data_IF_437917544462
#
_entry.id   IF_437917544462
#
_cell.length_a   1.000
_cell.length_b   1.000
_cell.length_c   1.000
_cell.angle_alpha   90.00
_cell.angle_beta   90.00
_cell.angle_gamma   90.00
#
_symmetry.space_group_name_H-M   'P 1'
#
loop_
_entity.id
_entity.type
_entity.pdbx_description
1 polymer ?
#
# COMPACT_ATOMS: atom_id res chain seq x y z
N UNK A 1 20.30 2.39 -14.69
CA UNK A 1 19.23 1.35 -13.59
C UNK A 1 17.57 1.67 -13.38
N UNK A 2 16.79 1.03 -14.33
CA UNK A 2 15.54 1.18 -14.31
C UNK A 2 14.90 0.13 -13.39
N UNK A 3 14.60 1.40 -12.25
CA UNK A 3 13.70 0.79 -10.84
C UNK A 3 11.95 0.38 -11.44
N UNK A 4 12.13 -0.90 -11.88
CA UNK A 4 10.59 -1.24 -12.05
C UNK A 4 9.71 -1.15 -11.41
N UNK A 5 8.83 -0.08 -11.13
CA UNK A 5 7.57 0.42 -10.45
C UNK A 5 6.65 -0.97 -10.45
N UNK A 6 7.07 -1.86 -10.14
CA UNK A 6 6.03 -2.96 -9.99
C UNK A 6 4.60 -2.69 -8.49
N UNK A 7 4.03 -1.65 -9.01
CA UNK A 7 3.02 -1.74 -8.41
C UNK A 7 2.12 -2.65 -7.96
N UNK A 8 2.05 -3.72 -7.02
CA UNK A 8 1.46 -4.20 -6.41
C UNK A 8 -0.13 -3.83 -5.94
N UNK A 9 -1.06 -4.65 -6.59
CA UNK A 9 -2.06 -4.50 -6.21
C UNK A 9 -2.87 -5.58 -4.81
N UNK A 10 -2.85 -4.46 -3.96
CA UNK A 10 -2.62 -4.73 -2.50
C UNK A 10 -4.23 -5.22 -2.15
N UNK A 11 -4.39 -5.94 -1.29
CA UNK A 11 -6.20 -6.52 -1.07
C UNK A 11 -6.16 -4.99 0.01
N UNK A 12 -7.51 -4.87 0.22
CA UNK A 12 -8.23 -3.99 0.47
C UNK A 12 -8.25 -3.72 2.18
N UNK A 13 -7.90 -5.02 2.92
CA UNK A 13 -7.66 -5.64 4.36
C UNK A 13 -6.41 -5.03 4.54
N UNK A 14 -5.33 -5.18 3.36
CA UNK A 14 -4.41 -4.72 4.09
C UNK A 14 -3.55 -3.35 3.88
N UNK A 15 -4.66 -3.10 2.98
CA UNK A 15 -4.63 -1.30 3.17
C UNK A 15 -5.07 -0.52 4.74
N UNK A 16 -6.34 -0.88 4.86
CA UNK A 16 -7.16 -1.12 5.86
C UNK A 16 -5.90 -0.99 7.78
N UNK A 17 -5.84 -2.52 7.25
CA UNK A 17 -4.85 -3.20 8.79
C UNK A 17 -3.37 -2.33 8.63
N UNK A 18 -3.02 -2.87 7.64
CA UNK A 18 -1.28 -2.55 7.78
C UNK A 18 -0.88 -1.10 9.10
N UNK A 19 -1.49 -0.12 8.49
CA UNK A 19 -1.81 1.16 9.15
C UNK A 19 -1.64 0.83 10.98
N UNK A 20 -2.74 0.17 10.99
CA UNK A 20 -2.22 -0.45 12.89
C UNK A 20 -1.33 -1.55 13.22
N UNK A 21 -0.67 -1.33 12.40
CA UNK A 21 1.12 -2.39 13.05
C UNK A 21 1.69 -1.73 13.82
N UNK A 22 2.08 -2.28 14.86
CA UNK A 22 2.54 -1.68 15.82
C UNK A 22 4.25 -1.32 14.96
N UNK A 23 4.88 -0.36 15.63
CA UNK A 23 6.49 -0.29 15.47
C UNK A 23 7.18 -1.07 15.99
N UNK A 24 7.31 -2.68 15.35
CA UNK A 24 7.72 -3.44 16.18
C UNK A 24 8.06 -4.73 15.25
N UNK A 25 9.14 -5.75 15.22
CA UNK A 25 9.54 -6.87 14.31
C UNK A 25 8.47 -7.73 14.34
N UNK A 26 8.02 -8.15 13.33
CA UNK A 26 7.13 -9.31 13.12
C UNK A 26 7.71 -9.90 12.18
N UNK A 27 7.13 -11.64 12.77
CA UNK A 27 7.70 -12.63 11.92
C UNK A 27 7.04 -12.60 10.56
N UNK A 28 7.36 -13.63 9.40
CA UNK A 28 5.95 -13.40 8.17
C UNK A 28 4.92 -13.87 8.45
N UNK A 29 5.09 -15.14 9.43
CA UNK A 29 3.41 -15.75 9.58
C UNK A 29 2.85 -14.57 10.37
N UNK A 30 3.36 -13.50 11.56
CA UNK A 30 2.67 -12.60 12.49
C UNK A 30 2.21 -11.47 11.40
N UNK A 31 2.79 -11.15 10.61
CA UNK A 31 2.15 -10.37 9.38
C UNK A 31 0.74 -10.96 8.66
N UNK A 32 1.23 -12.17 8.40
CA UNK A 32 0.20 -12.49 7.81
C UNK A 32 -1.32 -12.86 8.15
N UNK A 33 -1.20 -13.10 9.62
CA UNK A 33 -2.24 -13.33 10.61
C UNK A 33 -2.96 -12.04 10.89
N UNK A 34 -2.24 -11.00 11.26
CA UNK A 34 -2.95 -9.48 11.60
C UNK A 34 -3.38 -8.62 10.09
N UNK A 35 -2.72 -9.05 9.25
CA UNK A 35 -3.44 -8.54 7.73
C UNK A 35 -4.85 -9.56 7.35
N UNK A 36 -4.86 -10.96 7.88
CA UNK A 36 -5.38 -11.62 7.13
C UNK A 36 -5.22 -12.05 5.56
N UNK A 37 -4.26 -12.34 5.29
CA UNK A 37 -3.80 -12.48 3.93
C UNK A 37 -2.79 -14.32 4.12
N UNK A 38 -2.99 -14.85 2.97
CA UNK A 38 -2.49 -16.21 2.73
C UNK A 38 -0.70 -15.99 2.94
N UNK A 39 -0.02 -16.83 2.91
CA UNK A 39 1.57 -16.55 3.12
C UNK A 39 2.42 -16.80 1.57
N UNK A 40 1.72 -17.46 0.41
CA UNK A 40 2.06 -17.26 -0.92
C UNK A 40 1.81 -15.58 -1.24
N UNK A 41 1.06 -14.80 -0.50
CA UNK A 41 0.97 -13.42 -1.07
C UNK A 41 2.07 -12.65 -0.54
N UNK A 42 2.43 -12.81 0.88
CA UNK A 42 3.44 -12.15 1.50
C UNK A 42 4.84 -12.45 0.87
N UNK A 43 5.08 -13.99 0.57
CA UNK A 43 6.19 -14.37 -0.37
C UNK A 43 6.09 -14.00 -1.66
N UNK A 44 5.02 -13.45 -2.35
CA UNK A 44 5.13 -12.70 -3.81
C UNK A 44 5.85 -11.28 -3.34
N UNK A 45 5.69 -10.62 -2.26
CA UNK A 45 6.24 -9.41 -1.79
C UNK A 45 7.11 -9.04 -1.42
N UNK A 46 7.37 -10.24 -0.67
CA UNK A 46 9.04 -10.65 -0.58
C UNK A 46 10.47 -10.58 -1.55
N UNK A 47 9.53 -10.93 -3.25
CA UNK A 47 10.38 -11.01 -4.00
C UNK A 47 10.36 -9.84 -4.94
N UNK A 48 9.64 -8.58 -4.58
CA UNK A 48 9.51 -7.39 -4.91
C UNK A 48 10.77 -6.63 -4.24
N UNK A 49 10.00 -5.65 -3.36
CA UNK A 49 11.05 -4.95 -2.07
C UNK A 49 9.74 -4.61 -0.93
N UNK A 50 9.13 -5.96 -0.57
CA UNK A 50 8.99 -5.44 1.11
C UNK A 50 9.78 -5.51 1.91
N UNK A 51 10.17 -4.05 2.67
CA UNK A 51 11.13 -3.68 4.02
C UNK A 51 10.76 -4.84 5.32
N UNK A 52 12.39 -5.82 4.81
CA UNK A 52 12.32 -6.59 5.93
C UNK A 52 14.23 -6.63 6.23
N UNK A 53 14.49 -7.17 7.53
CA UNK A 53 15.82 -7.85 7.53
C UNK A 53 15.93 -9.03 7.82
N UNK A 54 16.98 -9.49 7.72
CA UNK A 54 17.30 -10.80 8.00
C UNK A 54 18.23 -11.05 8.89
N UNK A 55 18.07 -12.13 10.31
CA UNK A 55 19.09 -12.28 11.53
C UNK A 55 20.16 -13.03 11.20
N UNK A 56 20.92 -13.78 12.20
CA UNK A 56 21.95 -14.27 11.74
C UNK A 56 21.91 -15.69 11.82
N UNK A 57 20.67 -15.98 11.80
CA UNK A 57 20.11 -17.16 11.42
C UNK A 57 19.17 -17.20 10.45
N UNK A 58 19.14 -16.15 9.83
CA UNK A 58 18.85 -16.25 8.08
C UNK A 58 17.17 -16.34 8.18
N UNK A 59 16.51 -15.27 9.40
CA UNK A 59 15.18 -15.34 9.77
C UNK A 59 15.00 -14.06 9.00
N UNK A 60 13.72 -14.13 8.62
CA UNK A 60 13.18 -12.54 8.21
C UNK A 60 12.26 -12.26 9.22
N UNK A 61 12.42 -11.24 9.06
CA UNK A 61 12.16 -9.86 9.79
C UNK A 61 11.48 -8.63 9.60
N UNK A 62 9.91 -8.13 9.52
CA UNK A 62 9.41 -7.15 9.10
C UNK A 62 8.97 -6.04 10.03
N UNK A 63 9.52 -5.26 10.17
CA UNK A 63 8.96 -3.93 10.54
C UNK A 63 7.70 -3.51 10.53
N UNK A 64 6.78 -3.38 11.37
CA UNK A 64 5.27 -3.23 11.27
C UNK A 64 5.14 -1.51 10.68
N UNK A 65 6.32 -0.56 11.12
CA UNK A 65 5.81 0.99 11.03
C UNK A 65 6.40 1.14 9.06
N UNK A 66 7.59 0.57 9.08
CA UNK A 66 7.98 0.59 7.53
C UNK A 66 7.42 -0.29 6.71
N UNK A 67 6.17 -1.58 7.36
CA UNK A 67 5.38 -1.96 6.22
C UNK A 67 4.57 -1.62 5.61
N UNK A 68 4.01 -0.78 7.05
CA UNK A 68 2.57 0.52 6.62
C UNK A 68 3.11 1.18 5.82
N UNK A 69 4.88 1.94 5.94
CA UNK A 69 5.00 2.88 5.13
C UNK A 69 4.35 2.25 3.65
N UNK A 70 5.27 1.33 3.28
CA UNK A 70 5.49 0.59 2.26
C UNK A 70 3.77 0.98 1.77
N UNK A 71 3.12 0.01 2.64
CA UNK A 71 1.66 -0.30 2.02
C UNK A 71 1.27 1.05 1.91
N UNK A 72 1.41 2.51 1.95
CA UNK A 72 0.84 3.52 1.88
C UNK A 72 1.43 4.16 0.84
N UNK A 73 3.02 3.65 0.46
CA UNK A 73 3.50 4.42 -0.70
C UNK A 73 2.86 3.38 -2.21
N UNK A 74 2.48 2.38 -2.06
CA UNK A 74 1.92 1.60 -2.93
C UNK A 74 0.54 2.48 -3.41
N UNK A 75 -0.22 3.70 -2.99
CA UNK A 75 -0.94 3.99 -3.69
C UNK A 75 -0.44 5.27 -4.31
N UNK A 76 -0.94 5.42 -5.49
CA UNK A 76 -1.12 7.23 -5.71
C UNK A 76 -1.87 7.79 -5.01
N UNK A 77 -1.03 9.50 -4.63
CA UNK A 77 -1.98 10.14 -3.69
C UNK A 77 -3.08 10.36 -4.41
N UNK A 78 -4.28 10.26 -4.05
CA UNK A 78 -5.40 10.60 -4.77
C UNK A 78 -5.02 12.43 -4.79
N UNK A 79 -5.22 12.60 -5.88
CA UNK A 79 -5.05 14.04 -6.87
C UNK A 79 -6.16 15.07 -6.78
N UNK A 80 -6.37 15.42 -5.28
CA UNK A 80 -7.92 16.19 -5.29
C UNK A 80 -7.52 17.48 -5.46
N UNK A 81 -8.02 17.12 -7.16
CA UNK A 81 -7.94 18.57 -7.30
C UNK A 81 -9.18 19.26 -6.99
N UNK A 82 -8.86 20.42 -6.47
CA UNK A 82 -10.37 21.22 -5.91
C UNK A 82 -10.82 21.74 -7.46
N UNK A 83 -12.15 21.70 -7.27
CA UNK A 83 -12.66 22.60 -7.85
C UNK A 83 -12.77 23.91 -8.29
N UNK A 84 -12.69 24.01 -9.28
CA UNK A 84 -12.77 25.86 -9.58
C UNK A 84 -13.93 26.24 -9.50
N UNK A 85 -14.61 27.11 -9.10
CA UNK A 85 -16.15 27.68 -8.22
C UNK A 85 -16.99 27.61 -9.73
N UNK A 86 -16.47 27.64 -11.09
CA UNK A 86 -16.68 26.96 -12.16
C UNK A 86 -16.98 26.04 -13.02
N UNK A 87 -16.32 24.89 -11.98
CA UNK A 87 -16.25 23.70 -12.30
C UNK A 87 -17.12 22.50 -11.59
N UNK A 88 -17.52 21.85 -12.37
CA UNK A 88 -18.47 20.69 -11.51
C UNK A 88 -18.15 19.28 -11.75
N UNK A 89 -17.98 18.26 -11.28
CA UNK A 89 -17.53 16.88 -11.63
C UNK A 89 -18.98 15.84 -11.74
N UNK A 90 -18.91 16.05 -13.38
CA UNK A 90 -19.41 14.95 -13.77
C UNK A 90 -19.58 13.40 -13.43
N UNK A 91 -20.52 12.92 -12.62
CA UNK A 91 -20.86 11.40 -12.26
C UNK A 91 -21.09 10.65 -13.64
N UNK A 92 -21.39 11.26 -14.68
CA UNK A 92 -21.59 9.99 -15.93
C UNK A 92 -20.17 10.06 -16.61
N UNK A 93 -20.11 11.42 -16.86
CA UNK A 93 -18.33 10.95 -17.45
C UNK A 93 -17.47 11.11 -16.54
N UNK A 94 -17.41 10.81 -15.47
CA UNK A 94 -16.12 10.59 -14.18
C UNK A 94 -15.19 11.85 -14.18
N UNK A 95 -15.31 13.01 -15.03
CA UNK A 95 -14.24 14.53 -15.57
C UNK A 95 -14.70 15.22 -15.13
N UNK A 96 -13.57 16.30 -14.40
CA UNK A 96 -14.43 17.50 -13.86
C UNK A 96 -14.74 18.26 -14.68
N UNK A 97 -15.67 19.17 -15.38
CA UNK A 97 -16.28 19.96 -16.27
C UNK A 97 -16.77 21.20 -16.06
N UNK A 98 -16.87 22.34 -16.31
CA UNK A 98 -17.30 23.67 -16.48
C UNK A 98 -18.65 23.56 -16.45
N UNK A 99 -19.15 24.24 -15.57
CA UNK A 99 -20.68 25.07 -15.37
C UNK A 99 -20.56 25.77 -16.79
N UNK A 100 -21.50 25.53 -17.60
CA UNK A 100 -21.82 26.09 -18.35
C UNK A 100 -23.08 27.54 -17.44
N UNK A 101 -22.89 28.85 -17.88
CA UNK A 101 -23.37 29.73 -17.74
C UNK A 101 -24.91 29.98 -18.32
#
# INVERSE_FOLDING_TARGET
MEVRNHRTKLPHNVIIKAPGLLPMLYTPREICEELDIAESTLRDWLQIDVPHQRDNRNRIWINGEEFARWVNNQHKPKVTNKLNEDEAYCLRCNQVSKLLS
#
